data_IF_915271504170
#
_entry.id   IF_915271504170
#
_cell.length_a   1.000
_cell.length_b   1.000
_cell.length_c   1.000
_cell.angle_alpha   90.00
_cell.angle_beta   90.00
_cell.angle_gamma   90.00
#
_symmetry.space_group_name_H-M   'P 1'
#
loop_
_entity.id
_entity.type
_entity.pdbx_description
1 polymer ?
#
# COMPACT_ATOMS: atom_id res chain seq x y z
N UNK A 1 -10.32 -10.98 2.31
CA UNK A 1 -10.51 -11.74 3.74
C UNK A 1 -9.22 -12.02 3.56
N UNK A 2 -7.92 -11.52 4.71
CA UNK A 2 -6.97 -11.91 4.42
C UNK A 2 -6.27 -13.01 5.39
N UNK A 3 -5.54 -14.06 4.92
CA UNK A 3 -5.18 -15.06 5.84
C UNK A 3 -3.84 -14.00 6.41
N UNK A 4 -4.00 -14.07 7.94
CA UNK A 4 -2.90 -13.63 9.12
C UNK A 4 -2.61 -15.28 10.59
N UNK A 5 -1.80 -15.39 9.90
CA UNK A 5 -0.68 -16.39 11.12
C UNK A 5 -0.45 -15.60 12.58
N UNK A 6 -0.41 -16.30 13.58
CA UNK A 6 -0.09 -15.99 14.61
C UNK A 6 0.37 -17.15 15.51
N UNK A 7 1.37 -17.21 15.94
CA UNK A 7 2.26 -18.38 17.38
C UNK A 7 1.92 -18.16 18.66
N UNK A 8 1.78 -19.16 19.25
CA UNK A 8 2.33 -19.24 20.64
C UNK A 8 2.61 -20.17 21.32
N UNK A 9 2.82 -20.48 22.84
CA UNK A 9 4.03 -21.16 23.07
C UNK A 9 3.64 -21.73 24.50
N UNK A 10 3.59 -22.51 25.11
CA UNK A 10 3.14 -23.03 26.15
C UNK A 10 4.18 -24.91 26.56
N UNK A 11 4.47 -24.42 28.09
CA UNK A 11 5.38 -25.00 28.71
C UNK A 11 4.47 -26.38 30.11
N UNK A 12 4.11 -27.48 29.24
CA UNK A 12 4.30 -28.98 29.51
C UNK A 12 5.24 -29.54 30.13
N UNK A 13 4.76 -29.92 31.81
CA UNK A 13 5.15 -30.64 32.70
C UNK A 13 4.82 -32.12 32.98
N UNK A 14 5.99 -33.35 32.29
CA UNK A 14 5.54 -34.45 32.32
C UNK A 14 5.94 -35.33 33.57
N UNK A 15 5.43 -35.91 34.59
CA UNK A 15 6.30 -36.68 35.48
C UNK A 15 7.32 -37.76 34.71
N UNK A 16 8.39 -37.67 35.75
CA UNK A 16 9.48 -38.69 35.08
C UNK A 16 9.00 -39.90 34.81
N UNK A 17 9.29 -40.69 33.80
CA UNK A 17 8.74 -42.11 33.30
C UNK A 17 7.27 -42.00 32.51
N UNK A 18 6.67 -40.86 32.71
CA UNK A 18 5.00 -40.72 32.12
C UNK A 18 4.89 -40.32 30.70
N UNK A 19 3.93 -40.78 30.12
CA UNK A 19 3.42 -39.99 28.91
C UNK A 19 2.29 -39.07 29.36
N UNK A 20 1.71 -39.06 30.75
CA UNK A 20 0.32 -38.33 30.80
C UNK A 20 0.76 -37.47 31.92
N UNK A 21 0.62 -36.34 31.40
CA UNK A 21 0.83 -34.92 32.56
C UNK A 21 -0.11 -34.90 33.32
N UNK A 22 0.07 -34.35 34.68
CA UNK A 22 -0.82 -34.18 35.78
C UNK A 22 -1.90 -32.82 35.82
N UNK A 23 -2.94 -32.88 35.34
CA UNK A 23 -3.57 -31.45 35.08
C UNK A 23 -4.18 -30.48 36.33
N UNK A 24 -3.61 -31.36 37.51
CA UNK A 24 -3.78 -30.55 38.97
C UNK A 24 -2.77 -29.46 38.99
N UNK A 25 -1.39 -30.20 38.11
CA UNK A 25 0.19 -29.62 38.71
C UNK A 25 -0.84 -27.76 38.02
N UNK A 26 -0.33 -26.85 39.51
CA UNK A 26 0.08 -25.76 39.11
C UNK A 26 0.62 -24.96 37.67
N UNK A 27 1.61 -25.63 36.85
CA UNK A 27 2.33 -25.14 36.20
C UNK A 27 1.79 -25.42 34.99
N UNK A 28 0.99 -26.99 34.64
CA UNK A 28 0.62 -27.12 33.50
C UNK A 28 -1.27 -26.32 33.70
N UNK A 29 -1.89 -26.44 35.01
CA UNK A 29 -3.05 -26.10 34.83
C UNK A 29 -3.12 -24.38 34.56
N UNK A 30 -2.15 -23.95 34.72
CA UNK A 30 -1.90 -22.18 34.23
C UNK A 30 -1.78 -21.95 32.77
N UNK A 31 -0.86 -23.13 32.37
CA UNK A 31 -0.50 -22.68 30.73
C UNK A 31 -1.67 -23.57 30.09
N UNK A 32 -2.51 -24.63 30.82
CA UNK A 32 -3.72 -24.89 29.81
C UNK A 32 -4.66 -23.89 30.01
N UNK A 33 -4.87 -23.14 30.78
CA UNK A 33 -6.01 -22.16 30.94
C UNK A 33 -5.58 -20.63 29.93
N UNK A 34 -4.32 -20.73 29.90
CA UNK A 34 -3.59 -19.53 29.00
C UNK A 34 -3.64 -19.99 27.37
N UNK A 35 -3.49 -21.29 27.43
CA UNK A 35 -4.05 -21.46 25.74
C UNK A 35 -5.41 -21.80 25.43
N UNK A 36 -6.51 -21.95 26.65
CA UNK A 36 -8.38 -22.15 26.63
C UNK A 36 -8.50 -20.53 26.39
N UNK A 37 -8.13 -19.59 27.21
CA UNK A 37 -8.71 -18.29 27.27
C UNK A 37 -8.15 -17.28 25.82
N UNK A 38 -6.74 -18.10 25.21
CA UNK A 38 -6.48 -17.62 23.66
C UNK A 38 -7.43 -18.47 22.80
N UNK A 39 -7.98 -19.91 22.76
CA UNK A 39 -8.73 -20.35 21.85
C UNK A 39 -10.41 -19.24 22.17
N UNK A 40 -10.34 -19.46 23.04
CA UNK A 40 -12.20 -18.59 23.64
C UNK A 40 -11.93 -17.15 22.71
N UNK A 41 -10.82 -16.56 22.85
CA UNK A 41 -10.73 -14.90 22.60
C UNK A 41 -10.36 -15.30 20.47
N UNK A 42 -10.04 -16.29 20.26
CA UNK A 42 -10.52 -16.85 18.77
C UNK A 42 -11.43 -16.76 18.93
N UNK A 43 -12.39 -17.63 19.26
CA UNK A 43 -13.69 -18.35 19.22
C UNK A 43 -14.66 -17.15 18.90
N UNK A 44 -14.14 -15.98 20.17
CA UNK A 44 -15.78 -14.75 19.90
C UNK A 44 -15.36 -13.84 18.94
N UNK A 45 -13.98 -14.04 18.46
CA UNK A 45 -13.87 -13.32 16.62
C UNK A 45 -14.39 -13.22 15.59
N UNK A 46 -15.62 -12.84 15.24
CA UNK A 46 -15.87 -12.97 14.37
C UNK A 46 -15.42 -13.13 12.99
N UNK A 47 -15.36 -14.15 11.84
CA UNK A 47 -14.97 -13.89 10.94
C UNK A 47 -13.72 -15.20 11.31
N UNK A 48 -13.12 -15.62 12.50
CA UNK A 48 -12.07 -16.08 12.94
C UNK A 48 -11.95 -17.64 12.43
N UNK A 49 -11.37 -18.82 12.08
CA UNK A 49 -11.46 -19.82 11.93
C UNK A 49 -9.83 -20.16 12.27
N UNK A 50 -9.75 -21.44 13.10
CA UNK A 50 -8.26 -22.04 13.68
C UNK A 50 -8.58 -22.82 12.41
N UNK A 51 -7.09 -22.68 12.10
CA UNK A 51 -6.66 -24.02 11.14
C UNK A 51 -5.98 -25.04 11.64
N UNK A 52 -4.69 -25.01 12.24
CA UNK A 52 -4.18 -26.15 12.43
C UNK A 52 -3.36 -25.59 14.30
N UNK A 53 -3.24 -26.89 14.79
CA UNK A 53 -2.83 -26.86 16.45
C UNK A 53 -1.96 -27.91 16.18
N UNK A 54 -0.20 -27.57 15.99
CA UNK A 54 0.78 -28.26 16.05
C UNK A 54 1.58 -28.27 17.20
N UNK A 55 2.15 -29.34 17.56
CA UNK A 55 2.77 -29.42 19.12
C UNK A 55 4.10 -29.84 18.15
N UNK A 56 4.88 -29.57 19.06
CA UNK A 56 6.73 -29.86 19.36
C UNK A 56 7.43 -30.53 20.26
N UNK A 57 7.49 -31.57 20.87
CA UNK A 57 7.95 -32.31 22.27
C UNK A 57 9.50 -32.65 21.67
N UNK A 58 10.12 -32.54 22.89
CA UNK A 58 11.72 -33.22 22.95
C UNK A 58 11.71 -33.82 24.02
N UNK A 59 12.39 -34.99 24.08
CA UNK A 59 13.03 -35.90 25.48
C UNK A 59 13.78 -35.87 25.57
N UNK A 60 14.53 -35.89 26.83
CA UNK A 60 16.56 -35.60 26.92
C UNK A 60 16.64 -36.48 26.45
N UNK A 61 17.74 -36.86 26.51
CA UNK A 61 18.79 -38.01 25.95
C UNK A 61 19.65 -38.52 26.90
N UNK A 62 18.46 -39.45 28.20
CA UNK A 62 19.03 -39.29 29.24
C UNK A 62 19.05 -40.93 29.25
N UNK A 63 17.95 -41.75 28.66
CA UNK A 63 17.52 -43.35 28.17
C UNK A 63 18.00 -43.88 26.69
N UNK A 64 17.81 -44.87 26.17
CA UNK A 64 17.88 -45.52 25.04
C UNK A 64 16.98 -44.25 23.77
N UNK A 65 17.47 -44.19 22.80
CA UNK A 65 17.07 -43.07 21.57
C UNK A 65 15.45 -43.76 21.43
N UNK A 66 15.32 -44.86 20.99
CA UNK A 66 13.79 -45.49 20.73
C UNK A 66 13.09 -45.22 21.85
N UNK A 67 13.19 -45.69 22.99
CA UNK A 67 12.36 -45.34 24.11
C UNK A 67 12.44 -43.98 24.40
N UNK A 68 13.11 -42.79 24.77
CA UNK A 68 13.23 -41.20 24.59
C UNK A 68 11.91 -40.94 23.38
N UNK A 69 12.42 -41.44 22.22
CA UNK A 69 11.42 -40.81 21.05
C UNK A 69 9.91 -41.41 20.83
N UNK A 70 10.15 -42.55 22.01
CA UNK A 70 8.36 -43.48 21.33
C UNK A 70 7.76 -42.36 23.14
N UNK A 71 8.50 -42.20 23.76
CA UNK A 71 8.06 -41.74 24.84
C UNK A 71 7.56 -39.95 24.75
N UNK A 72 8.42 -39.17 23.88
CA UNK A 72 8.21 -37.94 23.55
C UNK A 72 7.13 -38.24 22.32
N UNK A 73 6.66 -39.07 22.11
CA UNK A 73 5.54 -39.33 20.95
C UNK A 73 4.71 -39.98 21.81
N UNK A 74 4.40 -40.49 22.91
CA UNK A 74 3.32 -40.67 23.62
C UNK A 74 3.16 -39.52 24.05
N UNK A 75 3.78 -39.02 25.32
CA UNK A 75 3.64 -37.14 25.33
C UNK A 75 2.83 -36.62 24.60
N UNK A 76 3.27 -36.12 22.81
CA UNK A 76 2.61 -35.25 21.80
C UNK A 76 1.35 -35.87 22.07
N UNK A 77 0.79 -37.11 21.91
CA UNK A 77 -0.47 -37.61 21.54
C UNK A 77 -1.31 -37.37 22.48
N UNK A 78 -0.98 -37.29 23.34
CA UNK A 78 -1.54 -37.08 24.60
C UNK A 78 -1.81 -35.59 24.81
N UNK A 79 -1.15 -34.92 24.93
CA UNK A 79 -1.22 -33.53 24.95
C UNK A 79 -1.79 -32.73 23.86
N UNK A 80 -2.02 -33.17 22.51
CA UNK A 80 -2.48 -33.26 21.33
C UNK A 80 -4.39 -33.15 21.90
N UNK A 81 -4.14 -34.55 22.04
CA UNK A 81 -5.66 -35.30 22.60
C UNK A 81 -6.23 -34.37 23.15
N UNK A 82 -5.86 -34.36 24.52
CA UNK A 82 -6.45 -33.50 25.78
C UNK A 82 -6.41 -32.06 24.61
N UNK A 83 -5.81 -30.85 24.84
CA UNK A 83 -6.37 -29.82 24.18
C UNK A 83 -7.03 -29.89 22.99
N UNK A 84 -7.40 -30.91 21.76
CA UNK A 84 -8.09 -30.91 21.17
C UNK A 84 -9.77 -30.62 21.52
N UNK A 85 -10.01 -31.54 22.98
CA UNK A 85 -11.43 -31.37 23.50
C UNK A 85 -11.58 -29.91 24.09
N UNK A 86 -10.63 -29.06 24.49
CA UNK A 86 -10.76 -28.20 24.90
C UNK A 86 -11.00 -26.84 23.73
N UNK A 87 -11.19 -27.18 22.80
CA UNK A 87 -11.65 -26.46 21.43
C UNK A 87 -12.91 -26.87 21.32
N UNK A 88 -13.78 -25.64 21.47
CA UNK A 88 -15.38 -26.17 20.78
C UNK A 88 -15.38 -26.68 19.69
N UNK A 89 -16.52 -27.34 20.31
CA UNK A 89 -16.85 -28.39 18.70
C UNK A 89 -17.13 -28.07 17.89
N UNK A 90 -17.51 -26.87 17.51
CA UNK A 90 -17.95 -26.06 15.81
C UNK A 90 -16.49 -25.69 15.57
N UNK A 91 -15.52 -25.57 16.16
CA UNK A 91 -14.14 -24.75 15.59
C UNK A 91 -13.21 -26.19 15.11
N UNK A 92 -13.50 -27.43 16.08
CA UNK A 92 -12.93 -28.54 15.77
C UNK A 92 -13.17 -29.28 14.82
N UNK A 93 -13.94 -29.05 13.36
CA UNK A 93 -14.44 -30.19 12.69
C UNK A 93 -13.35 -29.77 11.46
N UNK A 94 -12.77 -28.67 11.50
CA UNK A 94 -12.25 -28.14 10.03
C UNK A 94 -10.76 -28.09 10.43
N UNK A 95 -10.84 -28.14 11.53
CA UNK A 95 -8.75 -28.24 12.31
C UNK A 95 -8.30 -29.34 12.09
N UNK A 96 -6.59 -28.97 11.47
CA UNK A 96 -5.86 -29.89 11.40
C UNK A 96 -4.87 -30.23 12.92
N UNK A 97 -4.69 -31.63 13.27
CA UNK A 97 -4.02 -31.29 14.49
C UNK A 97 -2.68 -32.09 13.94
N UNK A 98 -1.51 -31.74 14.74
CA UNK A 98 -0.58 -32.20 14.07
C UNK A 98 0.35 -32.60 15.47
N UNK A 99 1.76 -33.05 15.75
CA UNK A 99 2.58 -33.70 16.52
C UNK A 99 3.57 -34.28 16.43
N UNK A 100 4.58 -33.59 16.67
CA UNK A 100 6.09 -33.88 16.60
C UNK A 100 6.79 -34.06 17.47
N UNK A 101 7.39 -35.48 17.44
CA UNK A 101 8.35 -35.56 18.87
C UNK A 101 9.97 -35.30 18.34
N UNK A 102 10.89 -35.04 18.95
CA UNK A 102 12.45 -35.91 18.52
C UNK A 102 13.22 -35.94 20.33
N UNK A 103 14.12 -36.29 20.29
CA UNK A 103 15.05 -36.45 20.85
C UNK A 103 16.26 -35.58 20.99
N UNK A 104 16.25 -34.30 21.77
CA UNK A 104 17.37 -33.48 21.97
C UNK A 104 18.68 -34.18 22.01
N UNK A 105 19.33 -33.78 21.34
CA UNK A 105 20.92 -34.13 21.10
C UNK A 105 21.69 -33.77 22.49
N UNK A 106 23.11 -34.39 22.60
CA UNK A 106 24.01 -34.03 23.45
C UNK A 106 24.13 -32.75 23.53
N UNK A 107 24.42 -32.36 21.84
CA UNK A 107 24.42 -30.85 21.69
C UNK A 107 24.34 -29.79 22.55
N UNK A 108 22.85 -29.96 22.54
CA UNK A 108 22.13 -28.95 23.31
C UNK A 108 21.96 -28.68 24.70
N UNK A 109 22.90 -29.72 25.61
CA UNK A 109 23.22 -30.16 26.38
C UNK A 109 24.45 -28.75 26.86
N UNK A 110 25.27 -29.48 26.09
CA UNK A 110 26.15 -28.27 25.81
C UNK A 110 25.96 -27.02 25.85
N UNK A 111 24.95 -26.45 25.06
CA UNK A 111 25.05 -25.05 24.94
C UNK A 111 24.59 -24.94 25.85
N UNK A 112 23.16 -25.37 26.86
CA UNK A 112 23.24 -24.89 28.08
C UNK A 112 23.91 -24.65 29.70
N UNK A 113 25.49 -25.94 28.95
CA UNK A 113 26.29 -25.91 30.10
C UNK A 113 27.43 -24.91 29.83
N UNK A 114 27.54 -24.09 28.92
CA UNK A 114 28.07 -22.87 28.47
C UNK A 114 27.83 -21.88 28.53
N UNK A 115 25.99 -21.61 28.66
CA UNK A 115 25.68 -20.44 29.06
C UNK A 115 25.51 -20.28 30.40
N UNK A 116 25.73 -20.87 31.15
CA UNK A 116 25.99 -21.48 32.55
C UNK A 116 27.64 -21.41 32.98
N UNK A 117 28.23 -20.94 32.03
CA UNK A 117 29.99 -20.54 32.18
C UNK A 117 30.89 -22.14 32.71
N UNK A 118 30.37 -23.18 32.19
CA UNK A 118 30.59 -24.93 32.83
C UNK A 118 31.55 -24.77 31.62
N UNK A 119 32.20 -24.31 31.23
CA UNK A 119 33.43 -24.24 29.48
C UNK A 119 33.93 -25.84 29.87
N UNK A 120 34.86 -26.37 30.81
CA UNK A 120 35.39 -27.25 30.69
C UNK A 120 34.70 -28.62 30.78
N UNK A 121 33.34 -28.29 31.66
CA UNK A 121 32.47 -29.81 31.33
C UNK A 121 31.89 -29.81 30.57
N UNK A 122 31.72 -28.21 29.33
CA UNK A 122 30.82 -28.49 28.21
C UNK A 122 31.66 -29.19 27.33
N UNK A 123 33.16 -28.52 26.90
CA UNK A 123 34.23 -29.59 26.45
C UNK A 123 34.19 -30.46 26.44
N UNK A 124 34.22 -31.15 27.71
CA UNK A 124 34.43 -33.07 27.63
C UNK A 124 33.30 -33.38 27.33
N UNK A 125 32.07 -33.32 27.22
CA UNK A 125 30.67 -33.67 26.77
C UNK A 125 30.99 -33.43 25.37
N UNK A 126 31.52 -32.31 24.89
CA UNK A 126 31.88 -31.98 23.47
C UNK A 126 32.52 -32.75 22.64
N UNK A 127 33.81 -33.18 22.99
CA UNK A 127 34.38 -34.14 22.83
C UNK A 127 33.55 -35.55 22.36
N UNK A 128 33.18 -36.11 23.67
CA UNK A 128 31.93 -37.70 23.30
C UNK A 128 31.44 -37.32 22.17
N UNK A 129 30.60 -36.23 22.09
CA UNK A 129 29.83 -36.01 20.84
C UNK A 129 30.69 -35.67 19.50
N UNK A 130 31.29 -35.28 19.56
CA UNK A 130 32.56 -35.54 18.08
C UNK A 130 32.91 -36.77 18.09
N UNK A 131 33.10 -37.59 18.87
CA UNK A 131 33.83 -38.73 18.91
C UNK A 131 32.82 -39.89 18.89
N UNK A 132 31.66 -39.88 18.89
CA UNK A 132 30.60 -41.14 18.77
C UNK A 132 29.54 -40.46 17.84
N UNK A 133 28.96 -40.92 16.82
CA UNK A 133 28.07 -40.76 15.83
C UNK A 133 26.80 -41.45 16.16
N UNK A 134 26.81 -42.15 16.51
CA UNK A 134 25.29 -42.96 17.34
C UNK A 134 25.04 -42.62 18.97
N UNK A 135 23.69 -41.65 19.10
CA UNK A 135 23.25 -40.90 20.35
C UNK A 135 23.85 -41.69 21.71
N UNK A 136 23.32 -43.00 21.79
CA UNK A 136 22.99 -44.25 22.50
C UNK A 136 24.81 -44.52 23.04
N UNK A 137 25.41 -44.12 21.77
CA UNK A 137 27.63 -44.35 21.86
C UNK A 137 27.65 -43.38 23.32
N UNK A 138 27.21 -42.49 22.85
CA UNK A 138 27.28 -40.70 23.52
C UNK A 138 26.38 -40.95 24.52
N UNK A 139 25.45 -41.50 24.83
CA UNK A 139 24.87 -40.96 26.63
C UNK A 139 25.42 -42.45 27.41
N UNK A 140 25.90 -43.24 26.63
CA UNK A 140 27.00 -44.35 27.40
C UNK A 140 27.93 -43.79 27.90
N UNK A 141 28.80 -43.41 27.01
CA UNK A 141 30.14 -42.42 27.35
C UNK A 141 29.89 -41.25 28.41
N UNK A 142 29.24 -40.38 28.11
CA UNK A 142 28.93 -39.35 28.99
C UNK A 142 28.14 -39.48 30.47
N UNK A 143 27.32 -41.05 30.69
CA UNK A 143 27.43 -41.71 32.31
C UNK A 143 28.63 -42.23 33.06
N UNK A 144 29.37 -41.58 31.72
CA UNK A 144 30.76 -42.30 32.94
C UNK A 144 31.54 -41.22 33.56
N UNK A 145 31.23 -39.53 33.05
CA UNK A 145 31.79 -38.56 33.76
C UNK A 145 31.53 -38.07 35.05
N UNK A 146 32.55 -38.12 35.69
CA UNK A 146 32.43 -37.83 36.95
C UNK A 146 31.31 -36.76 37.86
N UNK A 147 31.20 -35.52 36.83
CA UNK A 147 29.85 -34.84 36.89
C UNK A 147 28.66 -34.98 36.67
N UNK A 148 28.50 -36.37 36.27
CA UNK A 148 27.11 -36.93 35.29
C UNK A 148 25.96 -36.60 36.13
N UNK A 149 25.81 -37.72 37.30
CA UNK A 149 24.92 -37.90 38.50
C UNK A 149 24.60 -36.29 38.86
N UNK A 150 25.31 -35.13 39.44
CA UNK A 150 25.25 -33.73 40.15
C UNK A 150 24.81 -33.40 38.92
N UNK A 151 25.24 -32.71 37.75
CA UNK A 151 25.39 -31.88 36.79
C UNK A 151 24.08 -31.94 35.60
N UNK A 152 24.71 -33.23 35.09
CA UNK A 152 23.74 -33.57 33.61
C UNK A 152 22.68 -34.08 34.01
N UNK A 153 22.21 -35.22 34.78
CA UNK A 153 20.87 -35.90 35.81
C UNK A 153 20.41 -34.59 36.82
N UNK A 154 21.18 -34.24 37.31
CA UNK A 154 20.28 -33.00 38.31
C UNK A 154 20.16 -31.32 38.15
N UNK A 155 21.00 -31.31 36.92
CA UNK A 155 20.21 -29.91 36.19
C UNK A 155 20.08 -29.41 35.34
N UNK A 156 20.80 -30.49 34.00
CA UNK A 156 20.72 -29.84 32.68
C UNK A 156 19.71 -30.83 32.26
N UNK A 157 19.32 -31.92 31.99
CA UNK A 157 18.47 -33.13 31.74
C UNK A 157 17.65 -32.80 31.77
N UNK A 158 16.58 -32.08 32.99
CA UNK A 158 15.48 -32.24 33.42
C UNK A 158 15.25 -30.87 32.06
N UNK A 159 16.17 -29.98 31.94
CA UNK A 159 15.92 -28.50 31.02
C UNK A 159 15.31 -29.03 29.51
N UNK A 160 16.42 -30.36 29.57
CA UNK A 160 15.93 -30.94 27.64
C UNK A 160 14.34 -31.38 27.97
N UNK A 161 13.78 -31.73 28.64
CA UNK A 161 12.33 -32.40 29.24
C UNK A 161 11.07 -31.20 28.71
N UNK A 162 11.77 -30.59 27.77
CA UNK A 162 10.44 -29.25 27.22
C UNK A 162 9.46 -29.77 26.31
N UNK A 163 8.41 -29.67 26.24
CA UNK A 163 7.52 -29.91 25.58
C UNK A 163 6.90 -27.68 25.01
N UNK A 164 7.07 -27.88 24.00
CA UNK A 164 7.29 -26.61 23.72
C UNK A 164 6.01 -26.67 22.31
N UNK A 165 4.73 -26.34 22.17
CA UNK A 165 3.86 -26.10 20.87
C UNK A 165 3.68 -25.19 20.16
N UNK A 166 3.51 -24.85 19.04
CA UNK A 166 3.12 -24.09 17.62
C UNK A 166 1.53 -24.06 17.15
N UNK A 167 0.81 -23.26 18.14
CA UNK A 167 -0.61 -22.88 17.22
C UNK A 167 -0.44 -22.19 16.54
N UNK A 168 -0.75 -23.08 14.93
CA UNK A 168 -1.00 -21.98 13.90
C UNK A 168 -2.46 -21.29 13.60
N UNK A 169 -2.96 -20.41 13.58
CA UNK A 169 -4.55 -19.93 13.22
C UNK A 169 -4.55 -19.14 12.47
N UNK A 170 -5.58 -18.80 12.07
CA UNK A 170 -5.80 -17.81 10.89
C UNK A 170 -7.48 -16.98 10.92
N UNK A 171 -6.73 -15.87 11.20
CA UNK A 171 -8.11 -14.89 10.96
C UNK A 171 -8.29 -14.32 9.98
N UNK A 172 -9.69 -14.75 9.57
CA UNK A 172 -9.92 -13.93 8.62
C UNK A 172 -10.66 -12.56 8.89
N UNK A 173 -10.54 -12.27 9.60
CA UNK A 173 -11.28 -10.75 9.98
C UNK A 173 -10.96 -9.82 9.29
N UNK A 174 -11.76 -8.47 8.95
CA UNK A 174 -11.79 -7.35 8.58
C UNK A 174 -10.69 -6.76 9.87
N UNK A 175 -10.11 -5.78 9.41
CA UNK A 175 -9.36 -4.79 10.53
C UNK A 175 -10.03 -3.35 10.57
N UNK A 176 -10.47 -3.12 11.47
CA UNK A 176 -11.26 -2.15 12.04
C UNK A 176 -10.37 -0.63 11.31
N UNK A 177 -11.00 0.38 11.31
CA UNK A 177 -9.90 1.51 10.44
C UNK A 177 -8.89 1.80 11.72
N UNK A 178 -9.37 1.89 12.47
CA UNK A 178 -7.93 1.72 13.84
C UNK A 178 -6.78 0.81 13.79
N UNK A 179 -7.16 -0.41 13.66
CA UNK A 179 -6.14 -1.23 13.15
C UNK A 179 -5.21 -0.72 11.55
N UNK A 180 -6.62 -0.83 10.87
CA UNK A 180 -5.79 -0.28 9.71
C UNK A 180 -4.77 0.60 9.59
N UNK A 181 -5.27 1.77 10.68
CA UNK A 181 -4.14 2.90 10.56
C UNK A 181 -3.18 2.54 11.53
N UNK A 182 -2.51 2.00 12.28
CA UNK A 182 -1.65 1.49 13.21
C UNK A 182 -1.07 0.31 12.72
N UNK A 183 -1.64 -0.44 11.95
CA UNK A 183 -0.60 -0.99 10.30
C UNK A 183 -0.39 -0.04 9.36
N UNK A 184 -0.45 0.75 9.11
CA UNK A 184 -0.06 1.54 7.93
C UNK A 184 1.16 1.88 8.53
N UNK A 185 1.18 2.48 9.71
CA UNK A 185 1.90 3.75 9.89
C UNK A 185 3.40 2.50 10.72
N UNK A 186 2.95 1.26 10.87
CA UNK A 186 3.54 0.61 11.32
C UNK A 186 4.31 -0.41 10.50
N UNK A 187 3.87 -0.89 8.64
CA UNK A 187 4.53 -1.62 7.79
C UNK A 187 3.32 -1.48 6.80
N UNK A 188 3.00 -0.68 5.82
CA UNK A 188 1.87 -0.02 5.04
C UNK A 188 1.73 -1.28 3.91
N UNK A 189 3.21 -2.14 3.45
CA UNK A 189 3.13 -2.84 2.63
C UNK A 189 2.37 -4.33 2.95
N UNK A 190 1.89 -4.22 4.27
CA UNK A 190 1.51 -5.58 4.91
C UNK A 190 -0.14 -5.43 4.19
N UNK A 191 -0.59 -4.16 3.89
CA UNK A 191 -1.81 -3.28 3.73
C UNK A 191 -2.09 -4.27 2.34
N UNK A 192 -3.80 -4.70 2.44
CA UNK A 192 -4.22 -5.23 1.21
C UNK A 192 -4.68 -4.15 0.47
N UNK A 193 -5.02 -4.21 -0.65
CA UNK A 193 -6.03 -3.29 -1.67
C UNK A 193 -7.45 -2.59 -0.99
N UNK A 194 -7.82 -3.67 -0.38
CA UNK A 194 -9.41 -3.15 0.16
C UNK A 194 -9.18 -2.17 1.61
N UNK A 195 -7.78 -2.95 2.34
CA UNK A 195 -7.61 -1.88 3.52
C UNK A 195 -6.82 -0.41 3.33
N UNK A 196 -6.27 -1.06 2.22
CA UNK A 196 -5.85 1.04 1.50
C UNK A 196 -6.94 1.51 0.98
N UNK A 197 -7.65 0.75 0.39
CA UNK A 197 -9.49 1.78 -0.13
C UNK A 197 -9.87 1.89 1.29
N UNK A 198 -10.26 1.38 2.40
CA UNK A 198 -10.90 1.77 3.31
C UNK A 198 -10.20 2.99 4.20
N UNK A 199 -8.52 3.23 3.87
CA UNK A 199 -7.72 3.71 4.36
C UNK A 199 -8.05 5.36 4.00
N UNK A 200 -7.79 5.38 2.99
CA UNK A 200 -7.93 6.99 2.22
C UNK A 200 -9.08 7.72 1.73
N UNK A 201 -10.67 6.35 1.92
CA UNK A 201 -11.63 6.79 1.57
C UNK A 201 -12.15 7.71 3.11
N UNK A 202 -11.71 7.23 4.08
CA UNK A 202 -11.84 7.81 5.59
C UNK A 202 -10.94 8.85 5.88
N UNK A 203 -9.96 9.07 5.37
CA UNK A 203 -9.05 10.09 5.70
C UNK A 203 -9.58 11.57 5.09
N UNK A 204 -9.46 12.71 6.18
CA UNK A 204 -9.87 13.83 5.83
C UNK A 204 -9.02 15.03 5.50
N UNK A 205 -7.88 14.46 5.65
CA UNK A 205 -6.28 15.41 5.55
C UNK A 205 -6.03 14.97 3.83
N UNK A 206 -6.26 16.07 3.05
CA UNK A 206 -5.68 15.74 1.58
C UNK A 206 -4.35 15.26 1.49
N UNK A 207 -3.68 16.22 2.12
CA UNK A 207 -2.16 15.53 2.11
C UNK A 207 -1.61 14.54 2.49
N UNK A 208 -2.35 13.72 3.99
CA UNK A 208 -2.24 12.20 3.91
C UNK A 208 -3.15 11.54 3.39
N UNK A 209 -3.96 11.69 2.71
CA UNK A 209 -4.60 10.91 1.61
C UNK A 209 -4.15 10.97 0.11
N UNK A 210 -3.50 12.22 -0.13
CA UNK A 210 -2.60 11.58 -1.27
C UNK A 210 -1.56 10.75 -1.27
N UNK A 211 -0.57 10.95 0.45
CA UNK A 211 0.16 9.99 0.62
C UNK A 211 0.25 8.65 0.54
N UNK A 212 -1.26 8.22 1.46
CA UNK A 212 -1.96 6.90 0.97
C UNK A 212 -2.00 6.32 -0.38
N UNK A 213 -2.75 7.46 -0.88
CA UNK A 213 -2.78 6.78 -2.42
C UNK A 213 -1.89 6.76 -3.57
N UNK A 214 -0.58 7.68 -3.15
CA UNK A 214 0.46 7.04 -3.59
C UNK A 214 1.24 5.89 -3.40
N UNK A 215 1.06 5.83 -2.32
CA UNK A 215 1.79 4.35 -1.39
C UNK A 215 1.02 3.01 -1.80
N UNK A 216 -0.22 3.25 -2.08
CA UNK A 216 -1.33 2.17 -2.68
C UNK A 216 -0.98 1.58 -4.46
N UNK A 217 -0.75 2.91 -4.91
CA UNK A 217 -0.24 2.53 -6.18
C UNK A 217 1.30 2.03 -6.36
N UNK A 218 2.35 2.84 -5.70
CA UNK A 218 3.50 1.94 -5.34
C UNK A 218 3.37 0.10 -5.04
N UNK A 219 1.93 -0.31 -4.53
CA UNK A 219 2.18 -1.73 -3.86
C UNK A 219 1.22 -2.10 -5.17
N UNK A 220 0.21 -1.47 -5.48
CA UNK A 220 -0.47 -1.82 -6.35
C UNK A 220 -0.68 -1.20 -7.39
N UNK A 221 -0.07 -1.24 -8.51
CA UNK A 221 0.16 -0.61 -9.86
C UNK A 221 -1.33 -0.96 -10.63
N UNK A 222 -1.96 -1.98 -10.47
CA UNK A 222 -3.30 -2.07 -11.32
C UNK A 222 -4.48 -1.35 -10.44
N UNK A 223 -4.39 -0.72 -9.35
CA UNK A 223 -5.37 -0.10 -8.57
C UNK A 223 -6.05 0.72 -9.07
N UNK A 224 -7.03 0.64 -9.79
CA UNK A 224 -7.63 1.54 -10.49
C UNK A 224 -7.91 3.04 -9.56
N UNK A 225 -9.19 2.56 -8.78
CA UNK A 225 -10.08 3.29 -7.87
C UNK A 225 -8.80 3.99 -7.47
N UNK A 226 -7.80 3.90 -6.72
CA UNK A 226 -6.54 4.97 -6.05
C UNK A 226 -6.44 5.76 -7.55
N UNK A 227 -6.14 4.85 -8.47
CA UNK A 227 -5.33 5.82 -9.63
C UNK A 227 -6.50 7.27 -9.99
N UNK A 228 -7.26 6.55 -10.17
CA UNK A 228 -8.56 7.66 -10.53
C UNK A 228 -8.68 8.48 -9.25
N UNK A 229 -9.07 8.49 -8.15
CA UNK A 229 -9.39 9.09 -6.58
C UNK A 229 -7.80 10.19 -6.56
N UNK A 230 -6.93 9.80 -7.19
CA UNK A 230 -5.78 10.50 -6.73
C UNK A 230 -5.47 11.41 -8.01
N UNK A 231 -5.69 11.26 -9.36
CA UNK A 231 -6.00 12.33 -10.39
C UNK A 231 -7.14 13.17 -10.20
N UNK A 232 -7.76 12.32 -9.69
CA UNK A 232 -9.53 13.69 -9.25
C UNK A 232 -8.94 14.62 -8.60
N UNK A 233 -7.94 14.42 -7.61
CA UNK A 233 -7.22 14.93 -6.88
C UNK A 233 -5.83 15.68 -7.11
N UNK A 234 -5.36 15.48 -8.26
CA UNK A 234 -4.30 16.58 -8.74
C UNK A 234 -5.29 17.25 -10.20
N UNK A 235 -6.11 16.97 -10.74
CA UNK A 235 -6.64 17.81 -11.60
C UNK A 235 -7.34 19.12 -10.52
N UNK A 236 -8.29 18.85 -9.54
CA UNK A 236 -8.37 19.83 -8.25
C UNK A 236 -7.58 20.74 -7.84
N UNK A 237 -6.45 20.32 -7.84
CA UNK A 237 -5.18 21.51 -7.70
C UNK A 237 -4.57 21.61 -8.72
N UNK A 238 -4.81 21.87 -9.95
CA UNK A 238 -4.16 21.97 -11.00
C UNK A 238 -2.79 21.83 -11.27
N UNK A 239 -2.69 19.86 -10.80
CA UNK A 239 -0.97 19.25 -10.94
C UNK A 239 -2.10 18.15 -11.67
N UNK A 240 -2.51 17.99 -12.32
CA UNK A 240 -3.05 16.65 -13.25
C UNK A 240 -1.43 15.88 -13.50
N UNK A 241 -1.80 14.58 -13.67
CA UNK A 241 -0.46 13.65 -14.08
C UNK A 241 -1.07 12.74 -15.39
N UNK A 242 -1.07 13.35 -16.67
CA UNK A 242 -1.54 12.41 -17.74
C UNK A 242 -1.21 11.00 -17.32
N UNK A 243 -0.01 10.59 -17.15
CA UNK A 243 0.76 9.22 -16.77
C UNK A 243 -0.37 8.25 -16.01
N UNK A 244 -0.74 8.77 -14.92
CA UNK A 244 -1.78 7.79 -14.15
C UNK A 244 -2.65 6.71 -14.50
N UNK A 245 -3.94 7.65 -15.04
CA UNK A 245 -4.77 6.77 -15.70
C UNK A 245 -4.40 5.87 -17.32
N UNK A 246 -3.39 6.39 -18.07
CA UNK A 246 -2.88 6.05 -18.95
C UNK A 246 -3.57 4.36 -19.44
N UNK A 247 -2.88 3.66 -18.30
CA UNK A 247 -2.97 2.30 -18.65
C UNK A 247 -4.22 1.51 -17.94
N UNK A 248 -5.58 2.65 -17.50
CA UNK A 248 -6.87 2.46 -17.50
C UNK A 248 -8.14 2.58 -18.59
N UNK A 249 -7.92 3.37 -19.19
CA UNK A 249 -8.48 3.95 -20.20
C UNK A 249 -8.78 2.87 -21.27
N UNK A 250 -10.21 3.50 -21.38
CA UNK A 250 -10.83 2.48 -22.67
C UNK A 250 -12.34 2.72 -22.61
N UNK A 251 -12.89 1.33 -23.86
CA UNK A 251 -14.10 1.45 -23.65
C UNK A 251 -14.82 0.62 -22.91
N UNK A 252 -14.48 -0.06 -21.94
CA UNK A 252 -14.61 -0.62 -20.73
C UNK A 252 -14.27 0.14 -19.62
N UNK A 253 -13.97 0.91 -19.35
CA UNK A 253 -13.40 1.73 -18.50
C UNK A 253 -14.26 2.21 -17.76
N UNK A 254 -15.29 2.65 -16.58
CA UNK A 254 -15.72 3.39 -16.24
C UNK A 254 -15.35 5.10 -16.64
N UNK A 255 -16.79 5.54 -17.26
CA UNK A 255 -17.12 6.90 -17.21
C UNK A 255 -16.01 7.60 -16.95
N UNK A 256 -15.83 7.95 -15.50
CA UNK A 256 -14.58 8.88 -14.65
C UNK A 256 -13.90 8.62 -14.79
N UNK A 257 -13.22 7.50 -15.28
CA UNK A 257 -11.51 7.53 -15.68
C UNK A 257 -10.94 7.88 -16.75
N UNK A 258 -12.06 7.64 -17.59
CA UNK A 258 -11.90 8.12 -19.29
C UNK A 258 -11.79 9.56 -19.21
N UNK A 259 -13.00 10.58 -18.66
CA UNK A 259 -13.12 12.15 -18.49
C UNK A 259 -11.97 12.59 -17.34
N UNK A 260 -11.84 11.78 -16.72
CA UNK A 260 -10.57 12.16 -15.92
C UNK A 260 -8.81 11.98 -16.32
N UNK A 261 -8.77 11.30 -17.11
CA UNK A 261 -7.68 11.36 -17.97
C UNK A 261 -7.86 12.28 -19.05
N UNK A 262 -8.90 12.28 -19.90
CA UNK A 262 -9.31 13.09 -20.84
C UNK A 262 -8.55 14.66 -20.15
N UNK A 263 -9.02 15.31 -19.10
CA UNK A 263 -8.78 16.39 -18.38
C UNK A 263 -7.77 16.75 -18.36
N UNK A 264 -6.64 15.53 -17.99
CA UNK A 264 -5.73 15.19 -17.67
C UNK A 264 -4.44 16.07 -18.82
N UNK A 265 -4.66 14.99 -19.75
CA UNK A 265 -4.39 15.09 -21.17
C UNK A 265 -4.40 16.90 -21.52
N UNK A 266 -5.80 17.01 -21.47
CA UNK A 266 -5.65 18.58 -22.05
C UNK A 266 -5.03 19.83 -21.38
N UNK A 267 -5.53 19.82 -19.90
CA UNK A 267 -3.96 20.27 -18.73
C UNK A 267 -2.49 20.29 -18.81
N UNK A 268 -2.73 18.92 -19.32
CA UNK A 268 -0.80 18.96 -20.39
C UNK A 268 -0.66 19.26 -21.42
N UNK A 269 -1.26 20.11 -22.62
CA UNK A 269 -1.45 20.29 -23.85
C UNK A 269 -1.33 19.16 -24.83
N UNK A 270 -1.65 17.99 -24.30
CA UNK A 270 -1.42 16.93 -25.14
C UNK A 270 -3.15 16.62 -26.00
N UNK A 271 -3.18 17.77 -26.65
CA UNK A 271 -4.21 17.37 -27.46
C UNK A 271 -4.74 16.18 -28.12
N UNK A 272 -4.31 15.70 -29.04
CA UNK A 272 -4.04 14.85 -29.32
C UNK A 272 -4.27 13.49 -29.05
N UNK A 273 -3.82 12.69 -28.22
CA UNK A 273 -3.84 12.41 -27.15
C UNK A 273 -5.38 12.16 -26.50
N UNK A 274 -5.62 13.16 -25.60
CA UNK A 274 -7.09 13.92 -25.19
C UNK A 274 -8.23 13.26 -26.21
N UNK A 275 -7.53 13.96 -27.79
CA UNK A 275 -9.18 13.29 -28.54
C UNK A 275 -8.73 12.05 -29.03
N UNK A 276 -8.25 11.10 -28.65
CA UNK A 276 -8.13 9.65 -28.43
C UNK A 276 -9.05 8.72 -27.52
N UNK A 277 -9.10 9.85 -26.34
CA UNK A 277 -9.87 8.92 -25.15
C UNK A 277 -11.06 9.86 -25.43
N UNK A 278 -11.20 11.09 -26.58
CA UNK A 278 -12.41 11.70 -26.34
C UNK A 278 -13.75 10.20 -26.58
N UNK A 279 -13.39 9.38 -27.33
CA UNK A 279 -13.58 8.09 -28.19
C UNK A 279 -14.41 7.37 -27.33
N UNK A 280 -13.99 7.11 -26.19
CA UNK A 280 -14.23 6.38 -25.02
C UNK A 280 -15.52 7.46 -23.85
N UNK A 281 -15.49 8.71 -23.48
CA UNK A 281 -16.73 9.24 -23.31
C UNK A 281 -18.14 9.57 -23.78
N UNK A 282 -18.82 9.18 -23.17
CA UNK A 282 -20.26 9.54 -23.20
C UNK A 282 -20.40 10.97 -23.49
N UNK A 283 -21.23 11.44 -24.71
CA UNK A 283 -21.78 13.02 -24.52
C UNK A 283 -22.99 13.17 -23.92
N UNK A 284 -22.87 13.52 -22.93
CA UNK A 284 -24.15 14.00 -22.11
C UNK A 284 -23.87 15.53 -20.74
N UNK A 285 -25.06 16.21 -20.18
CA UNK A 285 -24.57 16.79 -19.45
C UNK A 285 -23.60 17.27 -18.57
N UNK A 286 -23.03 16.40 -18.59
CA UNK A 286 -21.42 16.33 -17.52
C UNK A 286 -20.13 16.80 -18.11
N UNK A 287 -20.49 15.76 -19.96
CA UNK A 287 -19.28 15.85 -20.15
C UNK A 287 -19.46 16.61 -21.92
N UNK A 288 -20.43 17.35 -22.16
CA UNK A 288 -20.25 17.93 -23.00
C UNK A 288 -19.67 18.71 -23.71
N UNK A 289 -19.26 19.73 -22.46
CA UNK A 289 -18.65 21.07 -22.49
C UNK A 289 -17.10 20.48 -22.46
N UNK A 290 -16.59 19.18 -22.15
CA UNK A 290 -15.42 18.36 -21.88
C UNK A 290 -14.77 18.12 -23.41
N UNK A 291 -15.76 17.53 -24.32
CA UNK A 291 -15.69 16.98 -25.27
C UNK A 291 -15.78 18.11 -26.57
N UNK A 292 -16.44 19.26 -26.11
CA UNK A 292 -16.30 20.66 -26.73
C UNK A 292 -15.24 21.20 -26.96
N UNK A 293 -14.72 21.55 -25.94
CA UNK A 293 -13.41 22.12 -25.28
C UNK A 293 -12.52 21.56 -25.95
N UNK A 294 -11.99 19.91 -25.67
CA UNK A 294 -11.74 19.14 -26.79
C UNK A 294 -10.99 19.27 -27.92
N UNK A 295 -12.57 19.60 -29.07
CA UNK A 295 -12.55 19.10 -30.15
C UNK A 295 -12.01 21.02 -30.39
N UNK A 296 -12.00 22.06 -29.79
CA UNK A 296 -11.74 23.22 -30.17
C UNK A 296 -10.67 23.12 -30.18
N UNK A 297 -10.21 22.41 -29.18
CA UNK A 297 -8.32 22.34 -28.78
C UNK A 297 -7.94 21.88 -30.04
N UNK A 298 -8.68 20.46 -30.77
CA UNK A 298 -8.42 19.83 -31.97
C UNK A 298 -8.83 20.56 -33.23
N UNK A 299 -9.26 21.93 -33.26
CA UNK A 299 -9.53 22.86 -34.38
C UNK A 299 -10.78 22.58 -34.66
N UNK A 300 -11.36 21.81 -34.59
CA UNK A 300 -13.42 21.78 -34.80
C UNK A 300 -14.15 22.68 -33.90
N UNK A 301 -14.11 23.92 -34.54
CA UNK A 301 -14.71 24.74 -34.00
C UNK A 301 -15.92 25.46 -34.56
N UNK A 302 -17.02 25.04 -35.73
CA UNK A 302 -17.85 25.34 -36.13
C UNK A 302 -18.97 24.78 -35.27
N UNK A 303 -18.99 23.23 -35.18
CA UNK A 303 -20.18 22.51 -34.44
C UNK A 303 -19.95 23.04 -32.75
N UNK A 304 -18.70 23.44 -32.26
CA UNK A 304 -17.96 23.54 -30.75
C UNK A 304 -18.53 25.35 -30.06
N UNK A 305 -18.88 26.03 -31.28
CA UNK A 305 -18.73 27.47 -30.80
C UNK A 305 -19.91 27.99 -29.91
N UNK A 306 -20.52 27.44 -30.12
CA UNK A 306 -21.60 28.06 -28.82
C UNK A 306 -21.67 27.28 -27.45
N UNK A 307 -21.09 26.15 -27.82
CA UNK A 307 -21.14 25.57 -26.43
C UNK A 307 -19.78 25.83 -25.38
N UNK A 308 -18.67 26.41 -26.32
CA UNK A 308 -17.59 27.31 -25.22
C UNK A 308 -17.46 28.76 -25.28
N UNK A 309 -18.36 29.05 -25.99
CA UNK A 309 -18.42 30.92 -26.18
C UNK A 309 -19.31 30.79 -24.99
N UNK A 310 -20.59 30.29 -24.49
CA UNK A 310 -21.44 30.23 -23.45
C UNK A 310 -20.12 30.08 -22.38
N UNK A 311 -19.20 29.84 -22.38
CA UNK A 311 -18.46 29.72 -20.89
C UNK A 311 -17.50 31.15 -20.21
N UNK A 312 -17.80 32.06 -21.50
CA UNK A 312 -17.58 33.51 -20.70
C UNK A 312 -17.06 34.17 -22.42
N UNK A 313 -17.10 35.51 -22.26
CA UNK A 313 -16.74 36.39 -23.58
C UNK A 313 -15.23 36.09 -23.91
N UNK A 314 -14.27 36.16 -22.97
CA UNK A 314 -13.36 36.08 -23.23
C UNK A 314 -12.69 34.57 -24.20
N UNK A 315 -13.77 33.03 -23.73
CA UNK A 315 -13.01 32.28 -24.74
C UNK A 315 -14.17 32.29 -25.97
N UNK A 316 -15.05 33.28 -25.91
CA UNK A 316 -15.97 33.60 -27.56
C UNK A 316 -15.11 34.18 -27.91
N UNK A 317 -14.57 35.37 -27.79
CA UNK A 317 -13.60 36.10 -28.44
C UNK A 317 -12.55 35.61 -29.36
N UNK A 318 -11.55 34.35 -28.03
CA UNK A 318 -10.60 33.62 -28.66
C UNK A 318 -11.16 32.89 -29.42
N UNK A 319 -11.90 32.11 -29.79
CA UNK A 319 -12.73 31.56 -30.80
C UNK A 319 -13.16 32.01 -31.82
N UNK A 320 -13.82 33.32 -31.85
CA UNK A 320 -14.17 34.00 -33.04
C UNK A 320 -12.78 34.36 -33.30
N UNK A 321 -11.41 34.89 -32.83
CA UNK A 321 -10.03 34.70 -33.82
C UNK A 321 -9.52 33.86 -34.04
N UNK A 322 -9.48 32.77 -33.53
CA UNK A 322 -9.61 31.13 -34.29
C UNK A 322 -9.88 30.59 -35.52
N UNK A 323 -11.40 31.00 -35.26
CA UNK A 323 -12.50 31.04 -36.93
C UNK A 323 -11.97 31.91 -37.74
N UNK A 324 -11.27 33.00 -37.47
CA UNK A 324 -11.06 34.02 -38.64
C UNK A 324 -11.91 34.82 -38.32
N UNK A 325 -12.73 35.54 -37.62
CA UNK A 325 -13.69 35.87 -37.46
C UNK A 325 -13.55 37.54 -36.95
N UNK A 326 -12.67 37.60 -37.40
CA UNK A 326 -11.48 39.26 -36.55
C UNK A 326 -12.83 40.32 -36.35
N UNK A 327 -13.35 40.89 -37.37
CA UNK A 327 -14.29 42.08 -36.88
C UNK A 327 -15.50 41.91 -35.53
N UNK A 328 -16.10 40.86 -35.80
CA UNK A 328 -16.74 40.14 -34.64
C UNK A 328 -16.07 40.16 -33.45
N UNK A 329 -15.05 39.54 -33.41
CA UNK A 329 -13.49 39.56 -32.05
C UNK A 329 -13.10 41.12 -31.83
N UNK A 330 -13.42 41.88 -32.65
CA UNK A 330 -13.03 43.23 -32.43
C UNK A 330 -14.18 43.91 -31.73
N UNK A 331 -14.99 43.73 -31.97
CA UNK A 331 -16.76 44.56 -31.63
C UNK A 331 -16.75 43.75 -29.96
N UNK A 332 -16.83 42.12 -30.05
CA UNK A 332 -16.65 41.89 -28.65
C UNK A 332 -15.61 42.12 -27.33
N UNK A 333 -14.01 42.47 -28.01
CA UNK A 333 -13.35 42.62 -27.50
C UNK A 333 -13.48 43.96 -26.57
N UNK A 334 -13.98 45.02 -27.07
CA UNK A 334 -14.61 46.42 -26.81
C UNK A 334 -15.53 46.50 -25.34
N UNK A 335 -16.17 45.26 -25.23
CA UNK A 335 -17.13 45.00 -24.14
C UNK A 335 -16.19 44.38 -22.99
N UNK A 336 -15.38 43.69 -22.89
CA UNK A 336 -14.51 42.85 -22.24
C UNK A 336 -14.20 44.31 -21.03
N UNK A 337 -13.84 43.52 -19.93
CA UNK A 337 -13.39 44.28 -18.84
C UNK A 337 -12.06 45.44 -18.65
N UNK A 338 -12.20 46.71 -18.50
CA UNK A 338 -10.90 46.99 -19.29
C UNK A 338 -9.50 47.70 -18.39
N UNK A 339 -10.19 47.03 -16.77
CA UNK A 339 -9.26 46.79 -15.54
C UNK A 339 -8.42 45.72 -16.00
N UNK A 340 -8.04 44.97 -16.57
CA UNK A 340 -7.49 43.90 -17.12
C UNK A 340 -6.56 43.62 -18.24
N UNK A 341 -5.33 43.49 -17.87
CA UNK A 341 -4.39 43.66 -18.89
C UNK A 341 -3.95 42.60 -20.25
N UNK A 342 -4.97 41.10 -20.05
CA UNK A 342 -5.33 40.29 -20.90
C UNK A 342 -6.17 41.07 -21.48
N UNK A 343 -6.96 41.68 -21.56
CA UNK A 343 -7.90 42.47 -22.80
C UNK A 343 -7.50 43.38 -23.03
N UNK A 344 -7.04 44.22 -22.78
CA UNK A 344 -5.95 45.15 -23.91
C UNK A 344 -5.00 43.99 -24.81
N UNK A 345 -4.53 43.19 -24.48
CA UNK A 345 -3.82 42.09 -25.32
C UNK A 345 -4.70 41.50 -26.09
N UNK A 346 -5.17 40.87 -25.68
CA UNK A 346 -6.73 40.06 -26.74
C UNK A 346 -7.20 41.71 -28.00
N UNK A 347 -7.06 42.94 -27.50
CA UNK A 347 -7.84 43.51 -27.94
C UNK A 347 -6.31 43.91 -29.04
N UNK A 348 -5.24 44.32 -28.79
CA UNK A 348 -4.39 44.44 -29.93
C UNK A 348 -4.05 43.44 -30.70
N UNK A 349 -4.39 41.99 -30.50
CA UNK A 349 -4.79 40.96 -31.78
C UNK A 349 -5.56 41.08 -32.68
N UNK A 350 -6.75 41.61 -31.93
CA UNK A 350 -8.14 42.16 -32.78
C UNK A 350 -7.85 43.03 -33.83
N UNK A 351 -7.01 44.17 -33.47
CA UNK A 351 -6.76 45.37 -34.35
C UNK A 351 -5.83 45.30 -35.41
N UNK A 352 -4.43 44.05 -34.93
CA UNK A 352 -3.55 44.07 -35.52
C UNK A 352 -3.95 42.74 -36.60
N UNK A 353 -4.77 42.32 -36.57
CA UNK A 353 -5.97 41.16 -37.29
C UNK A 353 -6.24 42.09 -38.47
N UNK A 354 -6.45 43.12 -38.23
CA UNK A 354 -7.98 44.25 -39.10
C UNK A 354 -6.78 45.62 -39.51
N UNK A 355 -5.70 45.03 -39.76
CA UNK A 355 -4.56 46.02 -40.28
C UNK A 355 -4.67 47.66 -39.65
N UNK A 356 -4.80 47.41 -38.69
CA UNK A 356 -4.75 48.77 -37.39
C UNK A 356 -3.84 49.12 -36.74
N UNK A 357 -2.33 48.87 -36.97
CA UNK A 357 -1.31 48.38 -36.11
C UNK A 357 -1.23 49.78 -35.11
N UNK A 358 -1.82 50.85 -35.22
CA UNK A 358 -1.25 52.16 -34.69
C UNK A 358 -1.82 51.95 -33.15
N UNK A 359 -3.12 51.45 -33.18
CA UNK A 359 -4.23 51.36 -32.59
C UNK A 359 -4.01 49.69 -31.26
N UNK A 360 -3.70 49.06 -32.54
CA UNK A 360 -3.07 47.89 -31.58
C UNK A 360 -1.71 48.11 -30.87
N UNK A 361 -0.75 48.59 -31.16
CA UNK A 361 0.56 49.23 -30.62
C UNK A 361 0.12 49.82 -29.21
N UNK A 362 -1.12 51.25 -29.20
CA UNK A 362 -1.77 51.40 -28.15
C UNK A 362 -2.20 50.34 -26.98
N UNK A 363 -2.84 49.34 -27.53
CA UNK A 363 -3.56 48.20 -26.91
C UNK A 363 -2.48 47.45 -26.25
N UNK A 364 -1.27 46.92 -27.17
CA UNK A 364 -0.07 46.72 -26.78
C UNK A 364 0.25 46.65 -25.23
N UNK A 365 1.40 48.38 -25.77
CA UNK A 365 1.85 49.16 -24.46
C UNK A 365 0.64 49.31 -23.27
N UNK A 366 -0.07 49.37 -23.00
CA UNK A 366 -1.61 49.36 -22.37
C UNK A 366 -1.29 48.33 -21.49
N UNK A 367 -1.65 46.76 -22.09
CA UNK A 367 -1.46 45.77 -21.65
C UNK A 367 -0.14 45.06 -20.82
N UNK A 368 1.08 45.59 -21.55
CA UNK A 368 2.51 45.42 -20.18
C UNK A 368 2.73 46.51 -19.73
N UNK A 369 2.19 47.70 -19.88
CA UNK A 369 2.14 48.35 -18.60
C UNK A 369 1.44 48.07 -17.60
N UNK A 370 0.24 47.18 -17.86
CA UNK A 370 -0.80 46.54 -16.80
C UNK A 370 0.14 45.13 -16.25
N UNK A 371 0.38 44.58 -16.58
CA UNK A 371 1.49 43.49 -16.30
C UNK A 371 2.56 43.12 -17.83
N UNK A 372 3.38 43.50 -17.13
CA UNK A 372 5.06 43.35 -17.63
C UNK A 372 5.29 41.78 -18.32
N UNK A 373 4.56 40.95 -17.36
CA UNK A 373 4.79 39.18 -18.01
C UNK A 373 4.47 38.79 -19.26
N UNK A 374 3.68 39.61 -19.86
CA UNK A 374 2.79 39.38 -20.99
C UNK A 374 3.90 39.69 -22.18
N UNK A 375 5.15 40.54 -22.07
CA UNK A 375 5.70 40.75 -22.56
C UNK A 375 6.79 39.65 -23.68
N UNK A 376 7.22 38.57 -22.24
CA UNK A 376 7.62 37.22 -22.85
C UNK A 376 6.76 36.69 -24.02
N UNK A 377 5.56 36.84 -23.85
CA UNK A 377 4.74 36.26 -24.63
C UNK A 377 4.58 36.51 -26.13
N UNK A 378 4.61 38.10 -25.94
CA UNK A 378 4.54 39.16 -27.00
C UNK A 378 5.45 38.43 -28.28
N UNK A 379 6.70 38.35 -27.57
CA UNK A 379 7.91 38.22 -28.85
C UNK A 379 7.88 36.62 -29.20
N UNK A 380 6.78 35.84 -29.04
CA UNK A 380 6.46 34.35 -29.67
C UNK A 380 5.36 34.44 -30.21
N UNK A 381 4.66 35.44 -30.34
CA UNK A 381 2.89 35.14 -30.79
C UNK A 381 2.95 36.53 -31.99
N UNK A 382 2.89 35.60 -33.20
CA UNK A 382 2.60 35.91 -34.35
C UNK A 382 1.52 36.76 -34.33
N UNK A 383 0.84 37.12 -34.10
CA UNK A 383 -0.25 38.17 -33.86
C UNK A 383 0.05 39.83 -33.53
N UNK A 384 1.14 39.64 -32.79
CA UNK A 384 1.65 41.17 -31.93
C UNK A 384 3.30 41.03 -31.82
N UNK A 385 4.19 40.14 -31.99
CA UNK A 385 5.45 40.12 -32.24
C UNK A 385 6.28 41.54 -33.33
N UNK A 386 5.66 41.49 -34.22
CA UNK A 386 6.09 43.06 -35.39
C UNK A 386 5.44 44.04 -34.29
N UNK A 387 4.51 44.35 -33.99
CA UNK A 387 4.34 45.69 -33.24
C UNK A 387 5.35 45.91 -31.67
N UNK A 388 6.45 44.89 -31.64
CA UNK A 388 7.59 45.00 -31.02
C UNK A 388 9.05 45.40 -31.58
N UNK A 389 8.84 45.24 -32.83
CA UNK A 389 9.79 45.36 -33.62
C UNK A 389 9.94 46.59 -34.42
N UNK A 390 8.25 47.20 -34.46
CA UNK A 390 8.19 48.63 -34.28
C UNK A 390 8.83 49.53 -33.45
N UNK A 391 8.90 49.51 -32.32
CA UNK A 391 9.81 50.14 -30.93
C UNK A 391 10.96 50.55 -31.65
N UNK A 392 12.16 49.67 -32.28
CA UNK A 392 13.23 50.03 -32.38
C UNK A 392 13.52 50.96 -33.23
N UNK A 393 12.55 50.66 -34.27
CA UNK A 393 13.02 51.56 -35.79
C UNK A 393 12.40 53.09 -35.69
N UNK A 394 11.60 53.29 -34.33
CA UNK A 394 10.90 54.83 -33.84
C UNK A 394 12.00 55.64 -33.35
N UNK A 395 12.41 56.61 -34.11
CA UNK A 395 13.02 57.82 -33.27
C UNK A 395 12.27 58.18 -32.07
N UNK A 396 13.04 58.16 -31.36
CA UNK A 396 12.76 58.65 -30.29
C UNK A 396 12.02 60.38 -30.05
N UNK A 397 11.09 60.39 -30.06
CA UNK A 397 10.60 61.99 -30.16
C UNK A 397 10.46 62.23 -28.83
N UNK A 398 11.49 63.03 -28.27
CA UNK A 398 11.68 63.74 -27.61
C UNK A 398 10.62 65.28 -27.57
#
# INVERSE_FOLDING_TARGET
MQLRDSRGEVNLRFPIGKSVFDTNDSQNAAEVEKMRQQIQQIAGTKDATLQALSMEGTSSPDGRYNYNLTLAQRRMDFAVNYLRQLVPEELRRDMQFKSKAAVAPWSDVVKLMRADSLYDEAAQVEQIVKRYGNIDQQGRAIRKLPFFGRLLEGKYLPQLRKVGYVMNYSIFRQLTLEEIAELYEKDYKQLSRFEFFKLYRNETDRNKREKILRQSLEMYPSFMAAANDLEALLINRQASDPDILRRFVGRSAPQVVNTNQMIALLNAGLYSQADSVADFVADNEQSHLLLAVNAVLNGRYEDNFNTVAQTGKRNELIMLLAMKRNKEASELSKTLPEDEALTHYLRAICLNRLDDPVDAYKALKKALEMDPSLEKIAHVDGDVNDLLLDKKNQPNEQ
#
